data_IF_902556677723
#
_entry.id   IF_902556677723
#
_cell.length_a   1.000
_cell.length_b   1.000
_cell.length_c   1.000
_cell.angle_alpha   90.00
_cell.angle_beta   90.00
_cell.angle_gamma   90.00
#
_symmetry.space_group_name_H-M   'P 1'
#
loop_
_entity.id
_entity.type
_entity.pdbx_description
1 polymer ?
#
# COMPACT_ATOMS: atom_id res chain seq x y z
N UNK A 1 -3.34 -7.87 -14.59
CA UNK A 1 -2.86 -7.52 -12.78
C UNK A 1 -3.34 -7.15 -11.85
N UNK A 2 -3.63 -7.96 -10.61
CA UNK A 2 -4.14 -6.90 -9.34
C UNK A 2 -2.92 -6.68 -8.22
N UNK A 3 -3.31 -5.87 -7.53
CA UNK A 3 -2.59 -5.72 -6.42
C UNK A 3 -2.96 -5.47 -4.94
N UNK A 4 -2.54 -6.15 -4.06
CA UNK A 4 -2.88 -6.52 -3.10
C UNK A 4 -2.03 -4.94 -2.09
N UNK A 5 -3.97 -4.11 -1.52
CA UNK A 5 -3.20 -3.42 -0.44
C UNK A 5 -3.27 -4.22 1.02
N UNK A 6 -2.17 -4.19 2.09
CA UNK A 6 -2.49 -4.87 3.37
C UNK A 6 -2.36 -3.90 4.07
N UNK A 7 -3.73 -3.34 4.99
CA UNK A 7 -3.73 -2.49 6.26
C UNK A 7 -4.07 -3.52 7.42
N UNK A 8 -3.83 -2.55 8.64
CA UNK A 8 -4.26 -3.26 9.60
C UNK A 8 -5.88 -3.39 9.46
N UNK A 9 -6.55 -2.44 8.27
CA UNK A 9 -8.27 -3.07 8.34
C UNK A 9 -8.32 -4.15 7.48
N UNK A 10 -7.26 -4.97 6.67
CA UNK A 10 -7.69 -5.99 5.54
C UNK A 10 -6.98 -5.50 4.32
N UNK A 11 -7.38 -6.50 3.71
CA UNK A 11 -6.38 -6.57 2.13
C UNK A 11 -7.34 -6.06 1.24
N UNK A 12 -7.16 -5.16 0.64
CA UNK A 12 -7.82 -4.17 -0.92
C UNK A 12 -7.03 -4.87 -1.77
N UNK A 13 -8.31 -5.07 -2.87
CA UNK A 13 -7.63 -5.65 -4.30
C UNK A 13 -7.73 -4.78 -5.33
N UNK A 14 -6.86 -4.36 -6.16
CA UNK A 14 -7.04 -3.07 -6.95
C UNK A 14 -6.26 -3.91 -8.32
N UNK A 15 -7.05 -3.42 -9.78
CA UNK A 15 -6.80 -3.69 -10.83
C UNK A 15 -5.40 -3.08 -11.29
N UNK A 16 -5.05 -1.96 -11.19
CA UNK A 16 -4.30 -1.11 -11.37
C UNK A 16 -2.96 -0.70 -10.38
N UNK A 17 -1.99 -0.62 -10.43
CA UNK A 17 -0.68 0.33 -9.77
C UNK A 17 -0.87 1.44 -8.77
N UNK A 18 -1.93 2.00 -10.35
CA UNK A 18 -1.51 4.00 -9.93
C UNK A 18 -2.98 3.65 -8.60
N UNK A 19 -3.91 2.76 -9.09
CA UNK A 19 -4.95 3.02 -7.77
C UNK A 19 -4.69 2.27 -6.30
N UNK A 20 -4.04 0.98 -6.66
CA UNK A 20 -3.40 0.67 -5.66
C UNK A 20 -2.31 1.25 -4.45
N UNK A 21 -1.62 2.39 -5.66
CA UNK A 21 -1.05 3.33 -4.49
C UNK A 21 -1.41 4.09 -4.25
N UNK A 22 -2.39 4.49 -4.92
CA UNK A 22 -3.33 6.19 -3.75
C UNK A 22 -3.63 5.04 -2.83
N UNK A 23 -4.57 4.15 -2.60
CA UNK A 23 -4.57 3.81 -1.35
C UNK A 23 -4.20 3.38 -0.50
N UNK A 24 -2.64 2.98 -0.58
CA UNK A 24 -1.90 2.61 -0.16
C UNK A 24 -0.98 4.06 1.01
N UNK A 25 -0.85 4.84 -0.06
CA UNK A 25 -0.48 6.37 0.46
C UNK A 25 -1.66 7.24 1.21
N UNK A 26 -2.53 7.04 0.80
CA UNK A 26 -3.69 7.87 1.68
C UNK A 26 -4.11 6.89 3.10
N UNK A 27 -3.94 5.51 3.34
CA UNK A 27 -3.84 4.78 4.65
C UNK A 27 -2.57 4.86 4.78
N UNK A 28 -1.74 5.28 4.32
CA UNK A 28 -0.28 5.30 5.05
C UNK A 28 -0.11 6.54 5.90
N UNK A 29 -0.37 7.70 5.18
CA UNK A 29 -0.73 9.05 5.85
C UNK A 29 -1.88 8.88 6.91
N UNK A 30 -2.63 8.34 7.08
CA UNK A 30 -3.83 8.35 8.02
C UNK A 30 -3.45 7.27 9.04
N UNK A 31 -2.68 6.60 9.20
CA UNK A 31 -2.35 5.68 10.37
C UNK A 31 -0.38 6.02 10.54
N UNK A 32 0.38 6.60 10.08
CA UNK A 32 1.44 7.04 10.13
C UNK A 32 2.20 6.14 10.45
N UNK A 33 2.03 4.99 9.11
CA UNK A 33 2.44 3.31 9.28
C UNK A 33 3.13 3.00 7.56
N UNK A 34 3.89 2.63 7.34
CA UNK A 34 3.80 2.22 6.24
C UNK A 34 3.06 0.85 5.27
N UNK A 35 2.48 1.08 4.53
CA UNK A 35 1.82 0.31 3.62
C UNK A 35 2.47 -0.20 2.62
N UNK A 36 2.69 -1.93 2.84
CA UNK A 36 3.24 -2.90 1.60
C UNK A 36 2.10 -3.13 0.77
N UNK A 37 2.13 -3.26 -1.11
CA UNK A 37 1.43 -3.17 -2.17
C UNK A 37 2.41 -4.11 -2.61
N UNK A 38 1.30 -5.33 -2.70
CA UNK A 38 2.20 -6.61 -3.66
C UNK A 38 1.13 -7.46 -4.68
N UNK A 39 1.88 -7.51 -5.64
CA UNK A 39 2.01 -8.25 -6.73
C UNK A 39 0.82 -9.84 -6.49
N UNK A 40 -0.49 -9.53 -6.73
CA UNK A 40 -1.45 -10.81 -6.35
C UNK A 40 -0.91 -12.05 -7.07
N UNK A 41 -0.14 -11.56 -8.48
CA UNK A 41 -0.27 -12.61 -9.60
C UNK A 41 1.18 -13.55 -8.42
N UNK A 42 2.07 -12.48 -8.17
CA UNK A 42 3.83 -13.38 -7.90
C UNK A 42 3.19 -13.52 -6.64
N UNK A 43 2.90 -12.73 -5.75
CA UNK A 43 3.07 -12.74 -4.38
C UNK A 43 4.43 -11.41 -3.50
N UNK A 44 4.70 -10.98 -4.36
CA UNK A 44 5.86 -10.45 -3.85
C UNK A 44 5.73 -9.11 -4.01
N UNK A 45 6.23 -8.03 -3.16
CA UNK A 45 6.07 -6.66 -2.85
C UNK A 45 6.19 -5.89 -4.03
N UNK A 46 5.09 -5.17 -4.40
CA UNK A 46 5.60 -4.15 -5.60
C UNK A 46 6.23 -3.20 -5.01
N UNK A 47 5.66 -2.28 -4.37
CA UNK A 47 6.58 -1.15 -3.48
C UNK A 47 5.92 -1.17 -1.77
N UNK A 48 6.64 -0.55 -1.09
CA UNK A 48 5.97 -0.03 0.24
C UNK A 48 6.08 1.49 0.07
N UNK A 49 5.15 2.03 0.53
CA UNK A 49 4.87 3.14 1.07
C UNK A 49 6.05 4.16 1.88
N UNK A 50 6.09 5.64 2.14
CA UNK A 50 7.29 5.61 3.39
C UNK A 50 6.56 6.59 3.63
N UNK A 51 6.40 6.62 4.91
CA UNK A 51 5.88 7.59 6.17
C UNK A 51 6.88 8.42 6.56
N UNK A 52 6.73 10.00 6.01
CA UNK A 52 7.37 10.70 6.28
C UNK A 52 7.16 11.18 7.90
N UNK A 53 8.34 10.60 8.74
CA UNK A 53 8.25 11.23 9.84
C UNK A 53 8.98 12.49 10.21
N UNK A 54 7.97 13.29 10.54
CA UNK A 54 8.54 14.79 10.60
C UNK A 54 9.02 15.17 11.64
N UNK A 55 9.98 14.96 11.92
CA UNK A 55 10.43 14.86 13.57
C UNK A 55 11.16 16.13 13.86
N UNK A 56 10.90 16.72 13.65
CA UNK A 56 12.12 17.14 14.05
C UNK A 56 11.53 17.53 14.38
#
# INVERSE_FOLDING_TARGET
>A
MSYNVVTQEGVRTFENIDDAGDYAQAMSLRTGEPVKVFNAETGLAAFTTRTRKETK
#
